data_IF_823269320559
#
_entry.id   IF_823269320559
#
_cell.length_a   1.000
_cell.length_b   1.000
_cell.length_c   1.000
_cell.angle_alpha   90.00
_cell.angle_beta   90.00
_cell.angle_gamma   90.00
#
_symmetry.space_group_name_H-M   'P 1'
#
loop_
_entity.id
_entity.type
_entity.pdbx_description
1 polymer ?
#
# COMPACT_ATOMS: atom_id res chain seq x y z
N UNK A 1 62.76 -11.49 32.63
CA UNK A 1 62.38 -11.20 33.67
C UNK A 1 60.83 -11.28 33.95
N UNK A 2 60.81 -12.85 33.96
CA UNK A 2 59.73 -13.18 35.27
C UNK A 2 58.31 -13.34 35.11
N UNK A 3 57.60 -14.26 34.08
CA UNK A 3 57.04 -15.40 35.21
C UNK A 3 56.24 -14.96 35.72
N UNK A 4 54.85 -15.36 35.90
CA UNK A 4 53.98 -16.20 36.68
C UNK A 4 52.77 -16.21 36.04
N UNK A 5 52.43 -17.61 35.58
CA UNK A 5 51.44 -18.30 36.07
C UNK A 5 51.59 -19.97 36.60
N UNK A 6 51.03 -20.00 37.40
CA UNK A 6 49.39 -20.87 37.07
C UNK A 6 48.24 -21.50 38.11
N UNK A 7 47.62 -22.00 37.65
CA UNK A 7 46.74 -23.23 37.75
C UNK A 7 45.65 -22.87 39.21
N UNK A 8 44.38 -23.33 38.11
CA UNK A 8 43.56 -24.68 38.98
C UNK A 8 42.57 -25.08 37.21
N UNK A 9 42.62 -25.83 36.70
CA UNK A 9 41.82 -27.59 36.61
C UNK A 9 40.54 -27.10 36.99
N UNK A 10 39.62 -27.76 36.15
CA UNK A 10 38.43 -28.90 36.10
C UNK A 10 37.48 -29.01 35.09
N UNK A 11 37.83 -29.31 33.86
CA UNK A 11 36.87 -29.70 33.06
C UNK A 11 35.59 -30.52 33.32
N UNK A 12 35.24 -31.35 32.40
CA UNK A 12 33.80 -30.82 32.17
C UNK A 12 32.77 -32.04 32.75
N UNK A 13 31.26 -31.24 32.53
CA UNK A 13 29.83 -32.44 32.55
C UNK A 13 29.71 -32.71 30.95
N UNK A 14 29.24 -34.02 30.38
CA UNK A 14 28.84 -34.30 29.17
C UNK A 14 27.82 -35.43 29.57
N UNK A 15 27.07 -35.51 28.56
CA UNK A 15 25.70 -35.71 28.72
C UNK A 15 24.65 -37.04 29.16
N UNK A 16 24.07 -37.36 29.48
CA UNK A 16 23.17 -39.54 29.70
C UNK A 16 21.60 -38.62 29.55
N UNK A 17 21.60 -39.43 28.48
CA UNK A 17 20.26 -40.38 27.91
C UNK A 17 20.82 -41.83 28.33
N UNK A 18 19.39 -42.73 27.86
CA UNK A 18 17.96 -42.84 28.08
C UNK A 18 17.88 -44.67 28.32
N UNK A 19 16.62 -44.40 28.85
CA UNK A 19 15.68 -46.11 28.78
C UNK A 19 15.83 -46.23 30.47
N UNK A 20 15.38 -46.91 31.18
CA UNK A 20 13.87 -48.07 30.88
C UNK A 20 12.62 -47.84 31.58
N UNK A 21 11.45 -48.27 31.16
CA UNK A 21 10.40 -49.77 32.32
C UNK A 21 9.40 -49.81 31.39
N UNK A 22 9.04 -50.51 30.99
CA UNK A 22 7.59 -51.11 30.55
C UNK A 22 6.60 -51.58 31.55
N UNK A 23 5.48 -51.26 31.19
CA UNK A 23 4.44 -51.40 31.90
C UNK A 23 3.57 -52.10 31.31
N UNK A 24 3.05 -53.44 31.02
CA UNK A 24 2.22 -54.13 30.61
C UNK A 24 0.89 -53.86 30.27
N UNK A 25 0.48 -54.18 28.92
CA UNK A 25 -0.91 -54.37 28.91
C UNK A 25 -2.22 -55.40 29.18
N UNK A 26 -3.59 -54.82 29.41
CA UNK A 26 -4.67 -55.63 29.31
C UNK A 26 -5.60 -55.00 29.04
N UNK A 27 -6.22 -55.33 27.52
CA UNK A 27 -7.13 -54.86 26.50
C UNK A 27 -8.88 -55.38 27.29
N UNK A 28 -9.33 -54.78 26.68
CA UNK A 28 -11.32 -54.88 26.21
C UNK A 28 -11.76 -53.49 26.74
N UNK A 29 -13.10 -53.42 25.96
CA UNK A 29 -13.28 -52.79 24.50
C UNK A 29 -14.13 -51.61 24.84
N UNK A 30 -13.23 -50.43 23.44
CA UNK A 30 -14.25 -49.51 23.22
C UNK A 30 -15.69 -49.05 23.50
N UNK A 31 -16.21 -47.97 24.39
CA UNK A 31 -17.55 -47.56 23.74
C UNK A 31 -17.29 -46.59 22.60
N UNK A 32 -18.59 -47.01 21.63
CA UNK A 32 -18.81 -45.80 20.40
C UNK A 32 -18.54 -44.23 20.75
N UNK A 33 -18.10 -43.32 19.57
CA UNK A 33 -17.98 -42.33 19.65
C UNK A 33 -19.76 -41.59 19.83
N UNK A 34 -20.02 -41.26 20.84
CA UNK A 34 -21.39 -40.22 21.39
C UNK A 34 -21.21 -39.36 20.46
N UNK A 35 -22.60 -39.09 18.85
CA UNK A 35 -22.89 -37.94 18.12
C UNK A 35 -22.18 -36.71 18.90
N UNK A 36 -21.09 -36.05 18.65
CA UNK A 36 -21.19 -34.54 19.57
C UNK A 36 -22.00 -33.89 18.53
N UNK A 37 -22.60 -33.38 19.31
CA UNK A 37 -23.48 -32.39 19.07
C UNK A 37 -23.34 -31.46 18.21
N UNK A 38 -23.47 -30.86 16.73
CA UNK A 38 -23.35 -30.04 15.54
C UNK A 38 -22.98 -28.83 16.35
N UNK A 39 -21.55 -28.22 16.12
CA UNK A 39 -21.30 -26.94 16.48
C UNK A 39 -22.40 -25.63 15.97
N UNK A 40 -22.82 -24.62 16.81
CA UNK A 40 -24.01 -24.21 17.06
C UNK A 40 -23.88 -23.29 15.40
N UNK A 41 -24.66 -23.19 14.77
CA UNK A 41 -24.35 -22.61 13.20
C UNK A 41 -24.25 -21.14 13.47
N UNK A 42 -23.05 -20.67 13.62
CA UNK A 42 -22.15 -19.20 13.42
C UNK A 42 -23.18 -18.22 12.69
N UNK A 43 -23.50 -17.16 13.78
CA UNK A 43 -24.80 -16.57 12.89
C UNK A 43 -24.67 -15.69 11.77
N UNK A 44 -25.28 -16.14 10.95
CA UNK A 44 -24.95 -15.13 9.37
C UNK A 44 -25.21 -13.97 9.41
N UNK A 45 -24.25 -13.59 8.90
CA UNK A 45 -24.05 -11.57 8.73
C UNK A 45 -24.78 -11.63 7.96
N UNK A 46 -26.08 -11.13 7.76
CA UNK A 46 -27.25 -10.74 7.67
C UNK A 46 -27.35 -9.50 6.80
N UNK A 47 -26.53 -9.48 5.93
CA UNK A 47 -26.79 -8.15 4.50
C UNK A 47 -26.44 -8.91 3.59
N UNK A 48 -27.48 -8.40 2.54
CA UNK A 48 -27.66 -8.94 1.30
C UNK A 48 -26.10 -8.11 0.84
N UNK A 49 -25.92 -9.07 -0.62
CA UNK A 49 -24.10 -9.30 -0.98
C UNK A 49 -24.27 -7.71 -1.56
N UNK A 50 -23.04 -7.17 -1.50
CA UNK A 50 -22.99 -5.83 -1.83
C UNK A 50 -22.42 -5.93 -3.14
N UNK A 51 -22.33 -4.32 -4.06
CA UNK A 51 -22.14 -4.30 -5.30
C UNK A 51 -21.12 -3.26 -5.02
N UNK A 52 -19.09 -3.61 -5.38
CA UNK A 52 -18.13 -3.00 -4.86
C UNK A 52 -17.32 -2.59 -6.14
N UNK A 53 -17.31 -1.24 -6.07
CA UNK A 53 -15.97 -0.96 -7.14
C UNK A 53 -14.72 -1.09 -6.21
N UNK A 54 -13.80 -1.96 -6.82
CA UNK A 54 -12.43 -1.73 -6.33
C UNK A 54 -11.53 -1.26 -7.26
N UNK A 55 -11.01 -0.41 -6.83
CA UNK A 55 -9.74 0.32 -7.33
C UNK A 55 -8.53 0.14 -6.50
N UNK A 56 -7.66 -0.39 -6.77
CA UNK A 56 -6.11 -1.01 -6.24
C UNK A 56 -4.83 -0.82 -6.78
N UNK A 57 -4.12 -0.78 -5.78
CA UNK A 57 -2.39 -0.35 -6.70
C UNK A 57 -2.23 -2.37 -7.10
N UNK A 58 -1.90 -2.17 -8.28
CA UNK A 58 -1.76 -3.61 -8.66
C UNK A 58 -0.27 -4.81 -7.55
N UNK A 59 0.11 -4.00 -6.99
CA UNK A 59 1.21 -4.82 -5.99
C UNK A 59 0.18 -5.50 -5.09
N UNK A 60 -0.73 -5.74 -5.06
CA UNK A 60 -2.16 -6.36 -4.41
C UNK A 60 -2.87 -7.61 -5.09
N UNK A 61 -2.92 -7.66 -6.64
CA UNK A 61 -3.29 -8.11 -7.30
C UNK A 61 -3.55 -9.14 -6.88
N UNK A 62 -2.11 -10.32 -6.65
CA UNK A 62 -2.43 -11.62 -6.57
C UNK A 62 -3.62 -12.15 -5.51
N UNK A 63 -3.53 -11.73 -4.11
CA UNK A 63 -3.84 -11.47 -2.74
C UNK A 63 -5.35 -10.50 -2.95
N UNK A 64 -5.49 -9.65 -3.55
CA UNK A 64 -7.31 -9.17 -4.09
C UNK A 64 -7.69 -10.04 -5.09
N UNK A 65 -7.25 -10.72 -6.00
CA UNK A 65 -7.84 -12.39 -6.75
C UNK A 65 -8.03 -12.69 -6.23
N UNK A 66 -7.36 -13.33 -4.66
CA UNK A 66 -6.86 -14.63 -4.31
C UNK A 66 -8.41 -14.61 -3.20
N UNK A 67 -8.66 -13.63 -2.36
CA UNK A 67 -9.85 -13.32 -1.65
C UNK A 67 -11.06 -13.00 -2.52
N UNK A 68 -11.16 -11.94 -3.88
CA UNK A 68 -12.29 -11.86 -4.54
C UNK A 68 -13.09 -13.01 -5.19
N UNK A 69 -12.24 -14.33 -5.59
CA UNK A 69 -13.05 -15.52 -6.22
C UNK A 69 -13.41 -16.10 -4.95
N UNK A 70 -13.81 -16.03 -3.86
CA UNK A 70 -14.26 -16.50 -2.83
C UNK A 70 -15.10 -15.39 -1.59
N UNK A 71 -15.43 -14.47 -2.16
CA UNK A 71 -15.98 -13.08 -1.77
C UNK A 71 -17.73 -13.34 -1.51
N UNK A 72 -18.35 -13.09 -0.60
CA UNK A 72 -19.90 -13.33 -0.81
C UNK A 72 -20.13 -11.71 -1.91
N UNK A 73 -19.66 -10.47 -1.74
CA UNK A 73 -19.74 -9.52 -2.44
C UNK A 73 -19.77 -9.50 -4.10
N UNK A 74 -20.23 -9.00 -4.70
CA UNK A 74 -19.71 -8.84 -6.30
C UNK A 74 -18.89 -7.72 -6.33
N UNK A 75 -17.67 -7.79 -7.22
CA UNK A 75 -16.52 -7.39 -6.97
C UNK A 75 -16.48 -6.78 -8.51
N UNK A 76 -16.17 -5.50 -8.67
CA UNK A 76 -15.74 -4.72 -10.21
C UNK A 76 -14.23 -4.36 -10.14
N UNK A 77 -13.08 -5.08 -9.93
CA UNK A 77 -11.89 -5.15 -10.06
C UNK A 77 -11.52 -4.32 -11.42
N UNK A 78 -10.22 -3.18 -10.61
CA UNK A 78 -9.58 -2.56 -11.11
C UNK A 78 -8.42 -2.20 -10.96
N UNK A 79 -7.21 -2.42 -11.43
CA UNK A 79 -5.86 -2.57 -10.90
C UNK A 79 -4.91 -1.80 -11.70
N UNK A 80 -4.61 -0.59 -11.30
CA UNK A 80 -4.00 0.05 -11.20
C UNK A 80 -2.10 0.48 -11.25
N UNK A 81 -1.41 0.87 -12.15
CA UNK A 81 -0.19 0.61 -12.03
C UNK A 81 0.61 0.63 -10.74
N UNK A 82 1.72 -0.07 -10.28
CA UNK A 82 1.73 -0.06 -8.94
C UNK A 82 3.09 1.53 -9.20
N UNK A 83 3.71 1.85 -10.11
CA UNK A 83 3.92 3.13 -10.83
C UNK A 83 3.47 4.49 -10.13
N UNK A 84 2.00 5.02 -9.69
CA UNK A 84 1.52 5.88 -9.66
C UNK A 84 2.15 6.20 -8.05
N UNK A 85 2.95 5.35 -7.25
CA UNK A 85 3.80 5.90 -6.21
C UNK A 85 4.89 6.74 -6.23
N UNK A 86 5.52 6.54 -7.54
CA UNK A 86 6.38 6.90 -7.62
C UNK A 86 6.62 8.27 -8.42
N UNK A 87 5.51 8.76 -8.42
CA UNK A 87 5.30 10.71 -8.44
C UNK A 87 3.84 10.89 -8.03
N UNK A 88 3.20 10.57 -7.03
CA UNK A 88 2.17 11.36 -5.99
C UNK A 88 1.52 11.60 -6.33
N UNK A 89 2.06 13.72 -7.00
CA UNK A 89 1.47 14.72 -7.64
C UNK A 89 0.39 14.24 -8.72
N UNK A 90 1.34 13.37 -9.48
CA UNK A 90 0.39 12.61 -10.70
C UNK A 90 -0.50 11.58 -10.43
N UNK A 91 -0.14 10.80 -9.66
CA UNK A 91 -1.25 9.87 -8.92
C UNK A 91 -1.85 9.70 -8.65
N UNK A 92 -2.33 11.06 -7.58
CA UNK A 92 -3.26 11.95 -7.74
C UNK A 92 -4.63 12.05 -8.71
N UNK A 93 -3.89 12.81 -9.35
CA UNK A 93 -4.61 13.01 -10.64
C UNK A 93 -5.33 11.74 -11.49
N UNK A 94 -4.47 10.51 -11.72
CA UNK A 94 -5.19 9.52 -12.13
C UNK A 94 -5.86 8.31 -11.41
N UNK A 95 -5.76 8.90 -9.87
CA UNK A 95 -6.42 7.88 -9.03
C UNK A 95 -8.09 8.19 -9.20
N UNK A 96 -8.10 10.03 -9.15
CA UNK A 96 -9.27 10.69 -9.18
C UNK A 96 -10.26 10.66 -10.46
N UNK A 97 -9.38 10.60 -11.60
CA UNK A 97 -9.75 10.60 -12.90
C UNK A 97 -10.93 9.00 -12.91
N UNK A 98 -10.45 8.11 -12.43
CA UNK A 98 -10.80 6.62 -12.13
C UNK A 98 -11.60 6.88 -11.36
N UNK A 99 -11.77 7.67 -10.16
CA UNK A 99 -13.11 7.50 -9.12
C UNK A 99 -14.19 8.23 -10.17
N UNK A 100 -13.72 9.35 -10.29
CA UNK A 100 -15.06 10.20 -11.60
C UNK A 100 -15.67 9.68 -12.67
N UNK A 101 -14.33 8.52 -13.01
CA UNK A 101 -15.62 8.01 -14.18
C UNK A 101 -16.32 6.84 -13.59
N UNK A 102 -15.98 6.68 -12.42
CA UNK A 102 -17.62 5.46 -11.80
C UNK A 102 -18.52 6.28 -11.91
N UNK A 103 -19.67 5.42 -12.52
CA UNK A 103 -21.06 6.00 -12.71
C UNK A 103 -21.92 5.74 -11.06
N UNK A 104 -22.71 7.02 -11.12
CA UNK A 104 -23.68 7.43 -9.74
C UNK A 104 -24.63 6.34 -9.73
N UNK A 105 -24.85 5.67 -8.49
CA UNK A 105 -25.98 4.92 -8.19
C UNK A 105 -25.51 3.57 -8.50
N UNK A 106 -24.19 3.01 -9.41
CA UNK A 106 -23.84 1.43 -9.10
C UNK A 106 -23.75 0.78 -8.07
N UNK A 107 -23.03 1.32 -7.56
CA UNK A 107 -22.26 0.51 -6.50
C UNK A 107 -22.32 1.09 -5.14
N UNK A 108 -22.69 0.58 -3.96
CA UNK A 108 -22.72 0.60 -2.42
C UNK A 108 -21.57 1.64 -2.00
N UNK A 109 -20.24 1.16 -2.43
CA UNK A 109 -18.85 2.14 -2.33
C UNK A 109 -18.05 1.72 -2.98
N UNK A 110 -16.90 2.54 -3.59
CA UNK A 110 -15.67 2.11 -3.77
C UNK A 110 -14.38 2.39 -2.72
N UNK A 111 -14.05 0.78 -3.13
CA UNK A 111 -12.85 -0.01 -2.32
C UNK A 111 -11.43 0.93 -2.79
N UNK A 112 -10.61 1.62 -2.39
CA UNK A 112 -9.93 2.63 -2.54
C UNK A 112 -8.49 1.75 -2.21
N UNK A 113 -7.86 0.71 -2.59
CA UNK A 113 -6.41 -0.16 -2.04
C UNK A 113 -5.22 0.48 -2.16
N UNK A 114 -5.11 1.75 -1.64
CA UNK A 114 -4.11 2.09 -1.41
C UNK A 114 -3.45 2.29 -0.05
N UNK A 115 -2.11 2.58 0.29
CA UNK A 115 -1.80 3.45 1.61
C UNK A 115 -1.44 4.84 0.81
N UNK A 116 -0.95 5.24 2.30
CA UNK A 116 -0.54 6.73 1.83
C UNK A 116 0.58 7.03 0.72
N UNK A 117 1.31 5.93 0.83
CA UNK A 117 2.32 5.73 -0.16
C UNK A 117 3.25 7.44 -0.99
N UNK A 118 3.85 7.96 0.16
CA UNK A 118 4.50 9.41 -0.38
C UNK A 118 3.39 10.67 -0.57
N UNK A 119 1.93 10.18 -0.16
CA UNK A 119 0.57 11.29 0.25
C UNK A 119 -0.22 11.34 -1.16
N UNK A 120 -0.09 9.91 -1.83
CA UNK A 120 -1.24 9.56 -3.14
C UNK A 120 -2.12 9.44 -2.62
N UNK A 121 -3.09 9.74 -1.46
CA UNK A 121 -4.27 9.46 -1.29
C UNK A 121 -4.30 11.13 -0.87
N UNK A 122 -3.49 11.82 -0.76
CA UNK A 122 -4.20 13.43 -0.32
C UNK A 122 -4.75 14.23 -1.66
N UNK A 123 -5.91 14.65 -0.45
CA UNK A 123 -6.79 15.63 -1.61
C UNK A 123 -7.71 14.29 -2.61
N UNK A 124 -7.72 13.21 -2.54
CA UNK A 124 -8.87 12.35 -3.36
C UNK A 124 -10.34 12.64 -2.90
N UNK A 125 -10.77 12.65 -3.18
CA UNK A 125 -12.28 13.43 -3.22
C UNK A 125 -13.30 12.35 -3.66
N UNK A 126 -14.34 11.75 -2.56
CA UNK A 126 -15.25 11.42 -3.04
C UNK A 126 -16.65 12.21 -3.73
N UNK A 127 -16.94 11.54 -4.63
CA UNK A 127 -18.00 12.68 -5.27
C UNK A 127 -19.19 12.50 -5.30
N UNK A 128 -19.78 11.06 -5.85
CA UNK A 128 -21.18 10.58 -5.55
C UNK A 128 -21.20 9.82 -4.90
N UNK A 129 -20.36 8.49 -4.58
CA UNK A 129 -20.40 6.66 -4.10
C UNK A 129 -19.14 7.24 -2.93
N UNK A 130 -19.33 6.94 -1.67
CA UNK A 130 -18.87 7.06 -0.61
C UNK A 130 -17.33 5.92 -0.71
N UNK A 131 -15.52 6.24 -0.43
CA UNK A 131 -14.73 5.46 -0.38
C UNK A 131 -14.43 5.14 0.76
N UNK A 132 -13.87 3.91 0.61
CA UNK A 132 -13.26 2.89 1.78
C UNK A 132 -12.02 2.54 1.31
N UNK A 133 -11.17 3.23 2.81
CA UNK A 133 -9.28 3.46 2.38
C UNK A 133 -9.38 2.81 3.66
N UNK A 134 -8.22 1.61 3.57
CA UNK A 134 -7.29 1.50 4.69
C UNK A 134 -6.23 2.14 4.92
N UNK A 135 -6.41 2.10 6.65
CA UNK A 135 -6.05 2.99 7.19
C UNK A 135 -4.45 2.68 7.09
N UNK A 136 -3.44 2.94 6.23
CA UNK A 136 -2.26 2.16 5.76
C UNK A 136 -1.12 3.17 5.43
N UNK A 137 0.14 3.22 5.81
CA UNK A 137 0.56 4.37 5.87
C UNK A 137 1.62 4.36 3.95
N UNK A 138 1.53 2.55 3.98
CA UNK A 138 1.79 2.34 2.24
C UNK A 138 1.61 0.33 2.33
N UNK A 139 1.56 0.09 1.47
CA UNK A 139 1.18 -1.00 0.58
C UNK A 139 1.41 -2.41 1.76
N UNK A 140 2.09 -2.07 1.93
CA UNK A 140 3.12 -3.25 3.13
C UNK A 140 2.05 -3.89 3.90
N UNK A 141 1.55 -2.44 4.76
CA UNK A 141 0.49 -3.05 5.61
C UNK A 141 -0.41 -3.98 5.52
N UNK A 142 -0.63 -4.26 3.95
CA UNK A 142 -2.25 -4.78 3.12
C UNK A 142 -1.16 -5.98 3.38
N UNK A 143 -0.27 -6.52 3.46
CA UNK A 143 0.19 -8.01 3.78
C UNK A 143 0.65 -8.67 5.08
N UNK A 144 0.85 -7.57 5.74
CA UNK A 144 1.03 -7.76 7.29
C UNK A 144 -0.24 -8.16 7.85
N UNK A 145 -1.52 -7.23 7.27
CA UNK A 145 -2.64 -7.69 7.89
C UNK A 145 -3.22 -6.49 9.40
N UNK A 146 -2.62 -5.61 9.41
CA UNK A 146 -2.50 -4.37 10.32
C UNK A 146 -1.66 -3.09 10.24
N UNK A 147 -1.79 -2.04 10.69
CA UNK A 147 -0.87 -0.78 10.76
C UNK A 147 -0.17 -1.20 11.82
N UNK A 148 -0.94 -2.19 13.17
CA UNK A 148 0.12 -2.48 14.45
C UNK A 148 0.98 -3.54 13.85
N UNK A 149 0.94 -4.32 13.49
CA UNK A 149 2.39 -5.59 12.85
C UNK A 149 3.17 -4.27 12.00
N UNK A 150 2.73 -3.97 11.27
CA UNK A 150 3.58 -3.54 10.52
C UNK A 150 4.69 -2.31 11.38
N UNK A 151 3.83 -1.64 12.38
CA UNK A 151 4.53 -0.63 13.03
C UNK A 151 5.07 -1.76 13.86
N UNK A 152 5.14 -2.63 15.24
CA UNK A 152 5.66 -3.21 15.53
C UNK A 152 7.47 -4.25 14.35
N UNK A 153 6.84 -4.12 13.15
CA UNK A 153 8.08 -4.99 12.28
C UNK A 153 8.87 -4.21 12.49
N UNK A 154 8.27 -2.73 11.94
CA UNK A 154 9.53 -1.61 11.79
C UNK A 154 10.00 -1.21 12.86
N UNK A 155 9.42 -0.84 14.05
CA UNK A 155 10.43 -0.69 15.42
C UNK A 155 11.17 -1.85 16.09
N UNK A 156 10.97 -2.95 15.56
CA UNK A 156 12.14 -4.44 15.81
C UNK A 156 12.68 -4.46 14.94
N UNK A 157 12.86 -4.32 14.03
CA UNK A 157 13.69 -4.54 12.44
C UNK A 157 14.17 -3.62 11.63
N UNK A 158 14.17 -2.23 12.52
CA UNK A 158 15.03 -1.30 11.30
C UNK A 158 15.55 -1.34 10.37
N UNK A 159 15.73 -0.88 9.17
CA UNK A 159 16.54 -1.55 7.83
C UNK A 159 16.01 -2.46 6.94
N UNK A 160 14.51 -2.69 7.35
CA UNK A 160 14.01 -3.72 7.07
C UNK A 160 13.85 -3.26 5.04
N UNK A 161 14.02 -4.39 4.38
CA UNK A 161 13.44 -4.06 2.77
C UNK A 161 12.43 -4.97 2.70
N UNK A 162 11.53 -4.74 2.59
CA UNK A 162 10.30 -5.98 2.15
C UNK A 162 9.88 -6.16 0.68
N UNK A 163 9.75 -7.39 0.42
CA UNK A 163 9.37 -8.20 -0.97
C UNK A 163 8.01 -8.65 -0.90
N UNK A 164 6.91 -8.56 -1.74
CA UNK A 164 5.88 -9.65 -1.75
C UNK A 164 5.91 -10.22 -3.79
N UNK A 165 5.28 -10.95 -3.89
CA UNK A 165 4.89 -11.28 -4.90
C UNK A 165 4.73 -10.10 -6.05
N UNK A 166 3.89 -9.31 -6.03
CA UNK A 166 3.67 -7.89 -6.54
C UNK A 166 4.65 -7.16 -6.59
N UNK A 167 5.64 -6.77 -5.45
CA UNK A 167 6.73 -5.90 -5.87
C UNK A 167 7.59 -6.35 -7.04
N UNK A 168 8.04 -7.77 -6.96
CA UNK A 168 8.65 -8.28 -7.79
C UNK A 168 8.16 -8.20 -9.16
N UNK A 169 7.10 -8.64 -9.27
CA UNK A 169 6.61 -9.00 -10.61
C UNK A 169 6.00 -7.84 -11.47
N UNK A 170 5.51 -6.64 -10.18
CA UNK A 170 5.56 -5.83 -10.96
C UNK A 170 6.78 -4.48 -11.24
N UNK A 171 8.03 -4.90 -10.37
CA UNK A 171 9.52 -4.29 -11.11
C UNK A 171 9.83 -5.18 -12.28
N UNK A 172 9.88 -6.52 -12.84
CA UNK A 172 9.36 -7.09 -13.98
C UNK A 172 8.72 -6.32 -15.25
N UNK A 173 7.76 -6.33 -14.72
CA UNK A 173 6.43 -6.14 -15.83
C UNK A 173 7.10 -4.82 -16.44
N UNK A 174 7.03 -3.47 -15.56
CA UNK A 174 7.53 -2.21 -15.42
C UNK A 174 8.82 -2.20 -16.49
N UNK A 175 9.75 -3.11 -16.17
CA UNK A 175 11.29 -3.46 -16.78
C UNK A 175 11.01 -3.67 -18.00
N UNK A 176 9.99 -4.30 -18.51
CA UNK A 176 9.82 -5.30 -19.90
C UNK A 176 9.01 -3.76 -20.62
N UNK A 177 8.30 -2.84 -20.01
CA UNK A 177 7.74 -1.79 -20.89
C UNK A 177 8.20 -1.03 -20.81
N UNK A 178 9.93 -0.62 -20.32
CA UNK A 178 10.66 0.49 -20.73
C UNK A 178 10.31 1.48 -19.65
N UNK A 179 9.52 0.92 -18.51
CA UNK A 179 9.16 1.84 -17.50
C UNK A 179 9.73 1.41 -16.04
N UNK A 180 10.66 0.86 -15.84
CA UNK A 180 11.29 0.88 -14.69
C UNK A 180 11.06 1.51 -13.31
N UNK A 181 11.23 0.95 -12.52
CA UNK A 181 10.77 2.05 -11.12
C UNK A 181 12.46 2.21 -10.77
N UNK A 182 12.59 3.78 -10.52
CA UNK A 182 13.87 4.22 -9.94
C UNK A 182 14.32 3.69 -8.67
N UNK A 183 13.45 2.97 -7.85
CA UNK A 183 13.88 2.31 -6.45
C UNK A 183 13.82 0.51 -7.01
N UNK A 184 12.84 -0.09 -7.50
CA UNK A 184 12.77 -1.15 -7.36
C UNK A 184 14.14 -1.53 -8.55
N UNK A 185 14.18 -0.80 -9.43
CA UNK A 185 15.26 -1.17 -10.64
C UNK A 185 16.59 -1.55 -9.66
N UNK A 186 17.32 -0.09 -8.90
CA UNK A 186 18.82 -0.38 -8.49
C UNK A 186 18.85 -2.11 -7.81
N UNK A 187 17.71 -2.41 -7.10
CA UNK A 187 17.80 -3.39 -6.28
C UNK A 187 17.78 -4.50 -6.80
N UNK A 188 16.58 -4.95 -7.49
CA UNK A 188 16.04 -5.87 -8.37
C UNK A 188 17.05 -6.10 -9.48
N UNK A 189 17.33 -5.55 -9.93
CA UNK A 189 18.48 -5.97 -11.33
C UNK A 189 19.91 -6.25 -10.79
N UNK A 190 19.94 -7.47 -11.50
CA UNK A 190 21.53 -8.60 -10.78
C UNK A 190 22.78 -7.72 -10.96
N UNK A 191 23.15 -6.76 -10.15
CA UNK A 191 24.27 -5.85 -10.05
C UNK A 191 24.39 -5.21 -11.96
N UNK A 192 23.25 -5.05 -12.49
CA UNK A 192 23.32 -4.10 -13.85
C UNK A 192 23.47 -2.81 -13.48
N UNK A 193 24.83 -2.70 -13.40
CA UNK A 193 24.78 -0.90 -14.48
C UNK A 193 23.21 -0.78 -14.80
N UNK A 194 22.92 0.15 -14.16
CA UNK A 194 21.70 1.20 -14.64
C UNK A 194 21.17 0.92 -15.77
N UNK A 195 19.94 -0.24 -16.10
CA UNK A 195 19.67 -0.33 -17.74
C UNK A 195 20.54 0.94 -18.74
N UNK A 196 21.07 0.19 -19.19
CA UNK A 196 22.37 1.47 -20.11
C UNK A 196 22.85 2.43 -18.96
N UNK A 197 24.01 1.77 -18.56
CA UNK A 197 24.76 2.93 -18.20
C UNK A 197 25.02 3.56 -19.27
N UNK A 198 25.43 2.76 -20.17
CA UNK A 198 26.33 3.89 -21.75
C UNK A 198 25.14 4.54 -22.10
N UNK A 199 24.12 4.08 -22.18
CA UNK A 199 22.82 5.29 -22.85
C UNK A 199 22.70 6.17 -21.62
N UNK A 200 22.68 6.12 -20.53
CA UNK A 200 22.45 6.93 -19.50
C UNK A 200 23.38 7.97 -19.04
N UNK A 201 24.92 7.52 -18.76
CA UNK A 201 26.39 8.38 -19.61
C UNK A 201 25.76 9.00 -20.43
N UNK A 202 26.05 8.44 -21.60
CA UNK A 202 25.60 9.53 -23.19
C UNK A 202 24.43 10.36 -22.72
N UNK A 203 23.34 10.31 -22.16
CA UNK A 203 22.08 11.24 -22.32
C UNK A 203 22.42 12.14 -21.10
N UNK A 204 23.07 11.94 -19.89
CA UNK A 204 23.02 13.16 -18.82
C UNK A 204 24.04 13.13 -17.98
N UNK A 205 25.62 12.54 -19.17
CA UNK A 205 26.85 12.54 -18.75
C UNK A 205 27.52 12.22 -17.26
N UNK A 206 28.52 11.62 -17.62
CA UNK A 206 29.14 10.40 -16.50
C UNK A 206 29.13 10.81 -15.03
N UNK A 207 29.40 12.49 -14.70
CA UNK A 207 29.19 13.16 -13.63
C UNK A 207 27.70 12.56 -12.85
N UNK A 208 27.00 13.15 -13.64
CA UNK A 208 25.19 13.05 -13.45
C UNK A 208 25.19 11.58 -12.88
N UNK A 209 25.54 10.62 -13.79
CA UNK A 209 24.90 9.21 -13.83
C UNK A 209 25.98 8.58 -12.61
N UNK A 210 26.76 9.79 -12.38
CA UNK A 210 27.75 8.79 -10.97
C UNK A 210 27.66 9.24 -9.30
N UNK A 211 26.47 10.48 -9.39
CA UNK A 211 26.21 11.37 -8.65
C UNK A 211 24.85 10.63 -8.32
N UNK A 212 23.71 10.40 -9.13
CA UNK A 212 22.68 9.49 -8.82
C UNK A 212 23.02 8.34 -8.28
N UNK A 213 24.14 7.62 -8.98
CA UNK A 213 24.33 5.91 -8.28
C UNK A 213 24.84 5.99 -6.33
N UNK A 214 25.54 7.22 -6.58
CA UNK A 214 26.01 7.82 -5.17
C UNK A 214 24.77 7.99 -4.48
N UNK A 215 23.89 8.54 -4.74
CA UNK A 215 22.56 8.71 -3.98
C UNK A 215 22.02 7.31 -3.72
N UNK A 216 21.87 6.75 -4.92
CA UNK A 216 21.29 5.36 -4.36
C UNK A 216 21.87 4.22 -3.90
N UNK A 217 22.93 4.43 -3.65
CA UNK A 217 23.91 3.62 -2.77
C UNK A 217 23.62 4.33 -1.26
N UNK A 218 23.60 5.29 -0.94
CA UNK A 218 23.56 6.27 0.33
C UNK A 218 22.27 6.04 0.54
N UNK A 219 20.76 5.74 -0.44
CA UNK A 219 19.69 5.18 0.30
C UNK A 219 19.57 4.17 0.44
N UNK A 220 20.32 2.96 -0.09
CA UNK A 220 20.74 1.55 -0.25
C UNK A 220 20.90 1.09 1.29
N UNK A 221 22.02 2.03 1.60
CA UNK A 221 22.99 1.56 3.07
C UNK A 221 22.35 1.05 4.08
N UNK A 222 21.43 1.87 4.81
CA UNK A 222 20.71 1.85 5.67
C UNK A 222 19.74 0.74 5.53
N UNK A 223 19.43 -0.59 4.32
CA UNK A 223 18.93 -1.65 4.38
C UNK A 223 20.18 -2.48 5.11
N UNK A 224 19.57 -3.42 5.96
CA UNK A 224 20.50 -4.73 6.48
C UNK A 224 19.44 -5.66 6.17
N UNK A 225 18.57 -6.61 5.93
CA UNK A 225 17.43 -7.62 5.87
C UNK A 225 16.47 -7.08 4.83
N UNK A 226 16.67 -8.22 4.18
CA UNK A 226 15.17 -8.69 3.03
C UNK A 226 14.58 -9.21 3.74
N UNK A 227 13.60 -9.00 3.76
CA UNK A 227 11.88 -9.63 4.09
C UNK A 227 11.31 -10.03 3.01
N UNK A 228 10.72 -11.22 2.80
CA UNK A 228 9.45 -12.16 1.54
C UNK A 228 8.63 -11.92 2.46
N UNK A 229 7.69 -11.28 2.00
CA UNK A 229 6.68 -11.52 2.89
C UNK A 229 5.37 -12.52 1.82
N UNK A 230 5.33 -13.59 2.00
CA UNK A 230 4.91 -15.31 1.54
C UNK A 230 3.52 -15.53 1.88
N UNK A 231 3.13 -15.94 1.17
CA UNK A 231 1.83 -16.63 1.36
C UNK A 231 1.34 -17.71 0.37
N UNK A 232 0.70 -19.08 0.79
CA UNK A 232 0.79 -20.86 0.35
C UNK A 232 0.33 -20.83 -0.85
N UNK A 233 -0.17 -19.72 -1.48
CA UNK A 233 -1.07 -19.87 -2.87
C UNK A 233 0.42 -18.77 -3.52
N UNK A 234 1.50 -18.24 -3.28
CA UNK A 234 2.43 -17.65 -4.52
C UNK A 234 3.62 -18.65 -3.88
N UNK A 235 3.68 -19.70 -2.87
CA UNK A 235 4.72 -20.39 -3.48
C UNK A 235 5.41 -20.52 -3.74
N UNK A 236 4.43 -21.45 -4.82
CA UNK A 236 4.98 -21.74 -6.45
C UNK A 236 5.27 -21.11 -7.50
N UNK A 237 5.48 -19.67 -6.84
CA UNK A 237 6.36 -18.90 -8.13
C UNK A 237 7.84 -18.93 -7.39
N UNK A 238 8.00 -19.35 -6.62
CA UNK A 238 9.97 -19.98 -6.34
C UNK A 238 10.62 -18.55 -5.78
N UNK A 239 9.46 -17.40 -5.14
CA UNK A 239 10.69 -16.31 -4.97
C UNK A 239 11.38 -15.56 -3.78
N UNK A 240 11.20 -16.88 -3.04
CA UNK A 240 12.28 -16.93 -2.27
C UNK A 240 13.88 -17.52 -2.97
N UNK A 241 14.03 -17.91 -3.45
CA UNK A 241 15.22 -18.31 -4.38
C UNK A 241 15.81 -16.65 -5.11
N UNK A 242 14.87 -16.60 -5.70
CA UNK A 242 15.31 -14.29 -6.25
C UNK A 242 15.56 -13.82 -5.29
N UNK A 243 14.53 -13.34 -4.19
CA UNK A 243 14.86 -12.41 -2.87
C UNK A 243 16.18 -13.08 -2.54
N UNK A 244 16.20 -14.50 -2.02
CA UNK A 244 17.80 -14.57 -1.51
C UNK A 244 18.92 -14.17 -2.06
N UNK A 245 19.14 -14.56 -3.81
CA UNK A 245 20.07 -13.70 -4.04
C UNK A 245 20.32 -12.52 -4.28
N UNK A 246 18.76 -11.25 -4.26
CA UNK A 246 18.85 -10.23 -3.99
C UNK A 246 19.79 -9.93 -2.94
N UNK A 247 18.65 -10.49 -1.79
CA UNK A 247 20.03 -9.95 -0.29
C UNK A 247 21.46 -10.53 -0.32
N UNK A 248 21.76 -11.41 -1.03
CA UNK A 248 23.33 -11.70 -0.73
C UNK A 248 23.88 -11.09 -1.50
N UNK A 249 23.71 -10.64 -2.37
CA UNK A 249 24.02 -9.30 -3.51
C UNK A 249 24.45 -7.55 -2.67
N UNK A 250 23.02 -7.11 -1.86
CA UNK A 250 23.82 -6.20 -1.03
C UNK A 250 23.51 -6.60 0.39
N UNK A 251 24.20 -7.41 0.79
CA UNK A 251 25.05 -8.31 1.99
C UNK A 251 23.86 -8.04 2.78
N UNK A 252 22.56 -8.33 2.49
CA UNK A 252 21.13 -8.18 3.69
C UNK A 252 21.19 -9.30 4.01
N UNK A 253 20.99 -9.68 4.90
CA UNK A 253 19.91 -10.66 5.86
C UNK A 253 18.86 -11.20 5.26
N UNK A 254 18.65 -12.43 5.07
CA UNK A 254 17.24 -12.83 4.37
C UNK A 254 16.67 -13.60 5.09
N UNK A 255 15.06 -13.22 5.30
CA UNK A 255 13.97 -13.45 6.34
C UNK A 255 12.90 -14.09 5.68
N UNK A 256 12.15 -15.07 5.70
CA UNK A 256 10.78 -14.99 5.36
C UNK A 256 9.58 -14.99 6.27
N UNK A 257 8.88 -14.22 6.21
CA UNK A 257 7.46 -13.99 7.21
C UNK A 257 6.38 -14.33 6.48
N UNK A 258 5.44 -15.11 6.88
CA UNK A 258 3.82 -15.50 6.33
C UNK A 258 3.00 -14.07 7.00
N UNK A 259 2.63 -14.04 5.53
CA UNK A 259 1.59 -12.92 5.44
C UNK A 259 0.37 -12.91 5.92
N UNK A 260 -0.64 -12.06 6.21
CA UNK A 260 -1.53 -11.93 6.85
C UNK A 260 -2.39 -11.53 5.30
N UNK A 261 -3.86 -11.62 5.04
CA UNK A 261 -4.82 -11.57 4.10
C UNK A 261 -5.81 -10.38 4.86
N UNK A 262 -6.19 -10.27 6.60
CA UNK A 262 -7.22 -10.15 7.40
C UNK A 262 -7.54 -9.01 7.01
N UNK A 263 -6.72 -8.20 7.02
CA UNK A 263 -6.86 -6.39 6.41
C UNK A 263 -7.84 -6.16 5.11
N UNK A 264 -6.90 -7.31 3.73
CA UNK A 264 -8.09 -6.87 2.69
C UNK A 264 -9.18 -8.02 2.90
N UNK A 265 -9.19 -8.81 3.42
CA UNK A 265 -10.39 -9.91 3.71
C UNK A 265 -11.58 -8.98 4.04
N UNK A 266 -11.31 -8.07 5.29
CA UNK A 266 -12.18 -7.78 6.19
C UNK A 266 -12.76 -6.13 4.95
N UNK A 267 -11.56 -5.72 4.62
CA UNK A 267 -12.36 -4.68 3.32
C UNK A 267 -12.82 -4.84 2.41
N UNK A 268 -12.88 -6.14 1.64
CA UNK A 268 -13.07 -6.59 0.42
C UNK A 268 -15.10 -7.40 1.00
N UNK A 269 -15.13 -8.01 2.45
CA UNK A 269 -16.67 -8.05 2.80
C UNK A 269 -17.01 -6.74 3.71
N UNK A 270 -16.74 -6.08 3.78
CA UNK A 270 -17.64 -5.10 4.12
C UNK A 270 -17.44 -4.53 5.46
N UNK A 271 -16.61 -5.71 6.44
CA UNK A 271 -16.16 -5.49 7.94
C UNK A 271 -15.08 -4.03 8.00
N UNK A 272 -15.46 -3.32 7.52
CA UNK A 272 -15.10 -1.54 8.03
C UNK A 272 -15.04 -1.32 8.95
N UNK A 273 -14.33 -1.85 10.05
CA UNK A 273 -13.74 -0.87 11.39
C UNK A 273 -13.29 0.21 11.18
N UNK A 274 -13.43 1.06 12.29
CA UNK A 274 -13.12 2.83 11.76
C UNK A 274 -11.57 2.74 12.51
N UNK A 275 -11.29 2.11 12.95
CA UNK A 275 -9.77 1.82 13.53
C UNK A 275 -8.41 1.22 12.17
N UNK A 276 -9.23 0.57 11.27
CA UNK A 276 -8.61 -0.11 10.39
C UNK A 276 -8.48 0.61 9.06
N UNK A 277 -9.68 1.36 8.94
CA UNK A 277 -10.74 1.72 7.88
C UNK A 277 -11.36 3.25 7.48
N UNK A 278 -10.89 4.08 6.94
CA UNK A 278 -11.56 5.25 6.54
C UNK A 278 -12.78 5.26 6.15
N UNK A 279 -13.73 5.32 6.09
CA UNK A 279 -14.76 5.81 5.33
C UNK A 279 -14.55 7.12 5.28
N UNK A 280 -15.17 7.50 3.48
CA UNK A 280 -15.11 9.04 2.78
C UNK A 280 -16.38 8.98 2.87
N UNK A 281 -17.20 10.10 2.88
CA UNK A 281 -18.64 10.39 2.47
C UNK A 281 -18.65 11.16 1.17
N UNK A 282 -19.21 10.85 0.22
CA UNK A 282 -19.39 11.89 -1.00
C UNK A 282 -19.25 13.54 -0.16
N UNK A 283 -18.80 14.55 -0.74
CA UNK A 283 -18.46 15.75 -0.77
C UNK A 283 -17.13 15.98 -0.05
N UNK A 284 -16.73 14.75 0.53
CA UNK A 284 -15.30 15.12 1.61
C UNK A 284 -14.49 14.82 0.66
N UNK A 285 -13.14 14.78 1.13
CA UNK A 285 -11.54 14.92 0.82
C UNK A 285 -10.80 14.08 2.25
N UNK A 286 -9.58 13.03 1.52
CA UNK A 286 -9.00 12.25 2.21
C UNK A 286 -7.54 13.29 2.11
N UNK A 287 -7.35 13.79 3.95
CA UNK A 287 -6.17 14.40 4.32
C UNK A 287 -5.31 13.71 4.90
N UNK A 288 -4.19 13.96 4.94
CA UNK A 288 -2.62 13.06 6.21
C UNK A 288 -3.12 13.67 6.97
N UNK A 289 -3.11 13.12 8.30
CA UNK A 289 -3.04 13.47 9.93
C UNK A 289 -1.72 13.29 10.50
N UNK A 290 -1.09 12.08 9.70
CA UNK A 290 0.58 12.02 10.82
C UNK A 290 0.41 11.58 11.90
N UNK A 291 -0.34 11.32 12.37
CA UNK A 291 -1.07 10.42 13.52
C UNK A 291 -1.55 8.90 13.16
N UNK A 292 -1.70 8.27 14.28
CA UNK A 292 -2.52 6.94 14.18
C UNK A 292 -3.11 6.43 13.80
N UNK A 293 -4.39 7.89 13.31
CA UNK A 293 -5.64 7.60 12.46
C UNK A 293 -4.81 7.62 10.40
N UNK A 294 -3.42 8.10 10.76
CA UNK A 294 -2.68 8.46 9.33
C UNK A 294 -3.54 8.88 8.04
N UNK A 295 -4.98 9.12 7.74
CA UNK A 295 -5.70 9.55 7.13
C UNK A 295 -7.25 10.14 8.03
N UNK A 296 -7.63 10.73 7.39
CA UNK A 296 -9.24 11.59 8.08
C UNK A 296 -9.75 11.74 6.99
N UNK A 297 -10.96 12.14 6.87
CA UNK A 297 -11.94 12.78 5.91
C UNK A 297 -12.51 14.08 6.27
N UNK A 298 -12.42 15.07 5.78
CA UNK A 298 -12.93 16.41 6.09
C UNK A 298 -13.95 16.83 4.47
N UNK A 299 -14.91 17.68 5.21
CA UNK A 299 -15.80 18.18 4.11
C UNK A 299 -14.99 19.10 2.75
N UNK A 300 -15.14 18.99 1.57
CA UNK A 300 -14.73 19.59 0.40
C UNK A 300 -15.49 21.46 0.70
N UNK A 301 -15.03 22.68 1.17
CA UNK A 301 -15.31 23.58 1.31
C UNK A 301 -15.18 24.15 -0.29
N UNK A 302 -16.34 24.36 -1.03
CA UNK A 302 -16.69 24.94 -2.33
C UNK A 302 -15.93 26.63 -1.72
N UNK A 303 -14.86 26.93 -2.42
CA UNK A 303 -14.52 28.51 -2.81
C UNK A 303 -15.88 29.13 -2.41
N UNK A 304 -16.39 29.67 -1.51
CA UNK A 304 -17.56 30.66 -1.52
C UNK A 304 -17.76 31.28 -2.44
N UNK A 305 -19.02 31.33 -3.28
CA UNK A 305 -19.57 32.37 -3.72
C UNK A 305 -19.81 33.42 -2.85
N UNK A 306 -19.03 34.50 -3.07
CA UNK A 306 -19.07 35.51 -2.09
C UNK A 306 -20.74 36.24 -2.41
N UNK A 307 -21.25 35.40 -1.45
CA UNK A 307 -22.68 36.67 -0.95
C UNK A 307 -22.53 37.70 -0.18
N UNK A 308 -22.38 38.55 -1.06
CA UNK A 308 -22.69 40.07 -0.44
C UNK A 308 -24.48 40.09 0.02
N UNK A 309 -24.24 39.79 1.36
CA UNK A 309 -25.51 40.65 2.09
C UNK A 309 -25.13 41.95 2.66
N UNK A 310 -25.37 42.61 1.24
CA UNK A 310 -25.51 44.03 1.31
C UNK A 310 -26.71 44.21 1.87
N UNK A 311 -27.10 44.19 3.15
CA UNK A 311 -28.42 44.72 3.56
C UNK A 311 -28.79 46.54 3.74
N UNK A 312 -29.40 46.57 3.13
CA UNK A 312 -30.69 47.82 2.56
C UNK A 312 -30.40 48.76 4.02
N UNK A 313 -29.34 49.77 4.13
CA UNK A 313 -29.58 51.13 5.27
C UNK A 313 -29.94 52.05 4.21
N UNK A 314 -31.00 52.25 4.00
CA UNK A 314 -31.51 53.75 3.27
C UNK A 314 -30.83 55.15 4.62
N UNK A 315 -30.98 55.52 3.68
CA UNK A 315 -30.31 57.32 3.95
C UNK A 315 -30.14 58.19 2.60
N UNK A 316 -31.29 58.94 2.35
CA UNK A 316 -31.23 59.81 0.85
C UNK A 316 -30.38 61.10 1.12
N UNK A 317 -29.93 61.86 -0.04
CA UNK A 317 -29.86 62.99 -0.44
C UNK A 317 -29.05 62.84 -1.76
N UNK A 318 -30.25 63.56 -2.85
CA UNK A 318 -29.26 64.26 -4.15
C UNK A 318 -28.25 63.84 -5.03
N UNK A 319 -28.05 64.59 -5.96
CA UNK A 319 -27.18 65.29 -7.24
C UNK A 319 -27.00 63.89 -8.04
N UNK A 320 -27.63 64.02 -9.10
CA UNK A 320 -27.53 64.80 -10.34
C UNK A 320 -26.40 64.23 -11.30
N UNK A 321 -26.43 64.58 -12.59
CA UNK A 321 -25.84 64.27 -13.90
C UNK A 321 -24.60 63.28 -13.68
N UNK A 322 -23.88 62.85 -15.18
CA UNK A 322 -24.77 62.70 -16.27
C UNK A 322 -23.56 62.00 -17.40
N UNK A 323 -24.48 61.17 -18.56
CA UNK A 323 -24.13 61.09 -19.67
C UNK A 323 -22.52 60.42 -20.00
N UNK A 324 -22.45 59.15 -20.40
CA UNK A 324 -22.24 59.29 -21.83
C UNK A 324 -21.97 57.60 -22.22
N UNK A 325 -22.86 57.16 -23.48
CA UNK A 325 -22.25 56.13 -24.43
C UNK A 325 -21.56 55.15 -24.31
N UNK A 326 -22.65 54.34 -24.51
CA UNK A 326 -21.90 52.85 -26.11
C UNK A 326 -20.28 53.23 -26.54
N UNK A 327 -19.73 52.02 -26.98
CA UNK A 327 -19.91 51.78 -28.35
C UNK A 327 -19.87 50.21 -28.04
N UNK A 328 -20.12 49.11 -28.98
CA UNK A 328 -19.90 48.54 -29.43
C UNK A 328 -18.53 48.30 -30.21
N UNK A 329 -17.83 47.17 -29.78
CA UNK A 329 -17.12 46.44 -31.48
C UNK A 329 -17.00 44.92 -30.32
N UNK A 330 -16.91 43.71 -31.40
CA UNK A 330 -17.20 42.33 -31.16
C UNK A 330 -16.19 42.29 -32.68
N UNK A 331 -15.43 40.56 -32.72
CA UNK A 331 -14.02 40.15 -32.67
C UNK A 331 -13.60 39.88 -33.60
N UNK A 332 -12.00 39.07 -33.42
CA UNK A 332 -11.21 38.56 -34.41
C UNK A 332 -9.86 37.74 -33.63
N UNK A 333 -9.98 36.41 -33.22
CA UNK A 333 -8.91 35.32 -34.12
C UNK A 333 -7.79 35.14 -33.52
N UNK A 334 -7.78 33.60 -33.74
CA UNK A 334 -6.29 33.35 -34.22
C UNK A 334 -5.33 32.89 -32.91
N UNK A 335 -5.06 31.19 -32.85
CA UNK A 335 -3.92 30.76 -32.35
C UNK A 335 -2.47 30.62 -33.27
N UNK A 336 -1.64 29.56 -33.06
CA UNK A 336 -1.42 28.48 -32.84
C UNK A 336 -0.06 28.29 -31.55
N UNK A 337 -0.18 27.18 -31.69
CA UNK A 337 0.74 26.41 -31.12
C UNK A 337 2.60 26.07 -31.28
N UNK A 338 3.23 25.56 -30.02
CA UNK A 338 4.16 25.05 -30.77
C UNK A 338 5.50 24.78 -29.26
N UNK A 339 5.72 23.62 -29.28
CA UNK A 339 6.47 22.84 -28.20
C UNK A 339 6.03 22.38 -26.55
#
# INVERSE_FOLDING_TARGET
MQVSDPTSHAEPCGPQDPADLAGTATSSPSPNPVAGAGAPPVPAASSAPRHLRVIACEIALREICHLAARSRNLLDLEFVSQGLHDHPARGRLEVQRRLDAVPPGVYDAILLGYGLCGRLLEGITARHTPLVVPRAHDCITFFLGSKERYQKAFFHRPGTYYFTSGWVECAQKRSRAGSGSALATPILSQGATLPNWEAWTRQHGESKARALMEVLREWTAHYTHGVLIEFDFTRSLGLAAQVRAICARQGWQFEEWEGDLGLLHRWLEGDWRPEEFLMVPPGHRIVATFDEDIVRAEPVTEPGADVTHGGAAAVGVSGSSATAQRREDQPATGGPAGF
#
